data_IF_564334712896
#
_entry.id   IF_564334712896
#
_cell.length_a   1.000
_cell.length_b   1.000
_cell.length_c   1.000
_cell.angle_alpha   90.00
_cell.angle_beta   90.00
_cell.angle_gamma   90.00
#
_symmetry.space_group_name_H-M   'P 1'
#
loop_
_entity.id
_entity.type
_entity.pdbx_description
1 polymer ?
#
# COMPACT_ATOMS: atom_id res chain seq x y z
N UNK A 1 13.30 -8.41 18.46
CA UNK A 1 14.36 -7.79 17.81
C UNK A 1 15.93 -8.48 18.74
N UNK A 2 16.54 -8.95 17.85
CA UNK A 2 17.75 -9.14 18.75
C UNK A 2 19.10 -8.17 19.21
N UNK A 3 19.79 -8.45 19.75
CA UNK A 3 20.71 -7.34 20.43
C UNK A 3 21.40 -6.60 19.10
N UNK A 4 22.19 -6.67 18.29
CA UNK A 4 22.65 -6.27 17.24
C UNK A 4 21.82 -5.67 15.95
N UNK A 5 20.45 -6.27 15.83
CA UNK A 5 19.42 -5.55 15.36
C UNK A 5 19.06 -4.23 15.75
N UNK A 6 19.32 -3.78 17.37
CA UNK A 6 18.30 -2.92 17.80
C UNK A 6 19.87 -1.57 17.87
N UNK A 7 20.83 -2.07 17.49
CA UNK A 7 22.21 -1.32 17.42
C UNK A 7 22.49 -0.62 16.26
N UNK A 8 22.03 -1.11 15.32
CA UNK A 8 21.51 -0.50 13.83
C UNK A 8 20.85 0.56 13.05
N UNK A 9 19.97 0.33 14.30
CA UNK A 9 18.70 1.74 14.20
C UNK A 9 19.13 2.56 15.09
N UNK A 10 19.43 3.54 14.04
CA UNK A 10 20.02 5.12 14.57
C UNK A 10 18.31 5.92 14.37
N UNK A 11 17.22 5.58 14.72
CA UNK A 11 16.31 6.60 14.91
C UNK A 11 15.09 5.92 16.22
N UNK A 12 14.49 7.24 16.29
CA UNK A 12 13.21 6.79 17.16
C UNK A 12 12.67 5.52 16.56
N UNK A 13 12.62 4.55 17.59
CA UNK A 13 11.62 3.34 17.13
C UNK A 13 10.15 3.47 17.29
N UNK A 14 9.93 4.29 18.27
CA UNK A 14 8.11 4.90 18.54
C UNK A 14 7.66 5.61 17.38
N UNK A 15 8.28 6.43 17.17
CA UNK A 15 7.95 6.96 15.63
C UNK A 15 8.05 6.55 14.65
N UNK A 16 8.76 5.13 14.14
CA UNK A 16 9.32 4.96 13.05
C UNK A 16 7.97 3.63 13.11
N UNK A 17 7.52 2.93 14.59
CA UNK A 17 6.77 2.45 14.67
C UNK A 17 5.26 2.97 14.27
N UNK A 18 5.11 4.54 14.86
CA UNK A 18 3.55 4.71 14.20
C UNK A 18 3.58 5.14 12.69
N UNK A 19 4.67 5.42 11.65
CA UNK A 19 4.61 5.72 10.38
C UNK A 19 4.51 4.13 9.64
N UNK A 20 4.83 3.18 10.53
CA UNK A 20 5.12 1.96 9.89
C UNK A 20 3.25 1.38 9.83
N UNK A 21 2.83 1.29 10.75
CA UNK A 21 1.76 1.09 11.13
C UNK A 21 0.54 2.06 10.30
N UNK A 22 0.74 3.21 10.19
CA UNK A 22 -0.08 3.93 9.12
C UNK A 22 0.11 3.46 7.81
N UNK A 23 1.48 2.86 7.18
CA UNK A 23 1.66 2.14 6.01
C UNK A 23 0.59 0.75 5.88
N UNK A 24 0.81 0.17 6.88
CA UNK A 24 0.17 -1.11 7.24
C UNK A 24 -0.89 -0.52 6.86
N UNK A 25 -1.82 0.21 7.38
CA UNK A 25 -3.14 0.32 7.48
C UNK A 25 -3.99 1.01 5.98
N UNK A 26 -2.92 1.56 5.42
CA UNK A 26 -3.12 1.83 4.07
C UNK A 26 -3.09 0.65 3.17
N UNK A 27 -2.21 -0.29 3.14
CA UNK A 27 -2.33 -1.40 2.18
C UNK A 27 -3.84 -2.34 3.00
N UNK A 28 -4.31 -1.96 3.91
CA UNK A 28 -5.25 -3.43 4.37
C UNK A 28 -6.53 -2.51 3.53
N UNK A 29 -6.10 -1.45 3.42
CA UNK A 29 -7.70 -0.49 2.82
C UNK A 29 -7.78 -0.94 1.29
N UNK A 30 -6.15 -0.97 0.78
CA UNK A 30 -5.91 -0.90 -0.62
C UNK A 30 -6.44 -2.62 -1.06
N UNK A 31 -6.20 -3.19 -0.16
CA UNK A 31 -6.65 -4.87 -0.26
C UNK A 31 -7.75 -4.61 -0.21
N UNK A 32 -8.73 -4.46 0.56
CA UNK A 32 -9.95 -4.78 0.71
C UNK A 32 -10.61 -3.95 -0.39
N UNK A 33 -10.61 -2.20 -1.37
CA UNK A 33 -11.02 -2.11 -1.98
C UNK A 33 -10.59 -2.07 -3.30
N UNK A 34 -9.63 -2.92 -4.25
CA UNK A 34 -8.76 -3.36 -4.88
C UNK A 34 -9.82 -4.79 -5.07
N UNK A 35 -9.74 -5.30 -4.58
CA UNK A 35 -10.27 -7.35 -4.14
C UNK A 35 -12.04 -6.42 -4.08
N UNK A 36 -12.64 -5.71 -3.64
CA UNK A 36 -13.82 -5.25 -3.85
C UNK A 36 -14.08 -4.87 -5.74
N UNK A 37 -13.54 -4.26 -5.81
CA UNK A 37 -13.90 -2.95 -6.78
C UNK A 37 -13.51 -4.23 -8.30
N UNK A 38 -12.68 -5.09 -8.12
CA UNK A 38 -12.05 -6.15 -8.81
C UNK A 38 -13.60 -7.73 -9.33
N UNK A 39 -14.41 -7.47 -8.47
CA UNK A 39 -15.14 -8.69 -8.25
C UNK A 39 -16.58 -7.77 -9.06
N UNK A 40 -16.69 -5.96 -8.85
CA UNK A 40 -17.74 -5.77 -9.31
C UNK A 40 -17.79 -4.97 -10.12
N UNK A 41 -16.61 -5.00 -10.80
CA UNK A 41 -16.08 -4.07 -12.45
C UNK A 41 -16.90 -4.85 -13.57
N UNK A 42 -17.68 -3.80 -14.01
CA UNK A 42 -18.24 -4.71 -15.33
C UNK A 42 -18.71 -3.79 -16.78
N UNK A 43 -19.80 -3.62 -17.59
CA UNK A 43 -19.77 -2.94 -18.58
C UNK A 43 -18.97 -3.01 -19.77
N UNK A 44 -17.77 -3.29 -19.84
CA UNK A 44 -17.39 -3.20 -21.38
C UNK A 44 -15.89 -4.08 -21.38
N UNK A 45 -15.76 -4.62 -22.85
CA UNK A 45 -14.61 -6.17 -22.84
C UNK A 45 -14.09 -5.92 -21.83
N UNK A 46 -13.04 -4.57 -21.28
CA UNK A 46 -11.79 -4.18 -21.01
C UNK A 46 -11.93 -4.58 -19.67
N UNK A 47 -13.21 -4.50 -19.25
CA UNK A 47 -13.50 -4.31 -17.14
C UNK A 47 -13.15 -6.05 -17.13
N UNK A 48 -12.77 -7.21 -17.86
CA UNK A 48 -12.31 -7.94 -17.58
C UNK A 48 -10.70 -8.09 -17.41
N UNK A 49 -9.89 -7.42 -17.97
CA UNK A 49 -8.47 -7.27 -17.87
C UNK A 49 -8.31 -6.52 -16.76
N UNK A 50 -8.94 -5.26 -15.94
CA UNK A 50 -9.13 -4.34 -14.99
C UNK A 50 -9.85 -5.22 -13.84
N UNK A 51 -10.42 -5.89 -14.10
CA UNK A 51 -10.88 -7.04 -13.02
C UNK A 51 -9.77 -8.13 -12.47
N UNK A 52 -8.88 -8.76 -13.28
CA UNK A 52 -7.77 -9.29 -12.99
C UNK A 52 -6.30 -8.51 -12.73
N UNK A 53 -5.95 -7.45 -13.33
CA UNK A 53 -5.16 -6.68 -12.66
C UNK A 53 -5.64 -5.95 -11.18
N UNK A 54 -6.82 -5.92 -10.93
CA UNK A 54 -7.33 -5.12 -9.35
C UNK A 54 -6.93 -6.49 -8.26
N UNK A 55 -7.68 -7.44 -8.66
CA UNK A 55 -7.10 -8.72 -8.14
C UNK A 55 -5.62 -8.95 -7.96
N UNK A 56 -5.05 -9.05 -8.73
CA UNK A 56 -3.71 -9.34 -8.81
C UNK A 56 -2.85 -7.93 -8.09
N UNK A 57 -2.83 -6.70 -8.26
CA UNK A 57 -2.20 -6.15 -7.67
C UNK A 57 -2.85 -6.03 -5.82
N UNK A 58 -4.26 -6.27 -5.74
CA UNK A 58 -5.14 -6.57 -4.44
C UNK A 58 -3.94 -7.75 -3.63
N UNK A 59 -3.28 -8.62 -4.30
CA UNK A 59 -2.39 -9.79 -3.62
C UNK A 59 -0.96 -9.02 -3.73
N UNK A 60 -0.46 -8.25 -4.24
CA UNK A 60 0.71 -7.50 -4.13
C UNK A 60 0.53 -6.48 -2.98
N UNK A 61 -0.44 -5.89 -2.79
CA UNK A 61 -0.46 -4.65 -1.24
C UNK A 61 -0.73 -5.97 -0.10
N UNK A 62 -1.53 -7.13 -0.32
CA UNK A 62 -1.35 -8.50 1.00
C UNK A 62 -0.20 -8.63 1.55
N UNK A 63 0.81 -9.03 0.47
CA UNK A 63 2.34 -9.16 0.36
C UNK A 63 2.61 -7.92 1.22
N UNK A 64 2.90 -6.44 1.03
CA UNK A 64 3.09 -4.98 1.58
C UNK A 64 3.22 -5.21 3.09
N UNK A 65 1.17 -5.28 3.26
CA UNK A 65 1.14 -5.40 4.63
C UNK A 65 1.82 -6.61 5.66
N UNK A 66 1.76 -8.07 4.76
CA UNK A 66 2.47 -8.70 5.43
C UNK A 66 3.89 -8.53 5.72
N UNK A 67 4.89 -7.98 5.00
CA UNK A 67 5.61 -7.40 5.14
C UNK A 67 6.07 -6.27 6.11
N UNK A 68 5.35 -5.83 6.28
CA UNK A 68 5.13 -4.42 7.12
C UNK A 68 5.07 -5.01 8.55
N UNK A 69 4.01 -5.88 8.41
CA UNK A 69 3.71 -6.36 9.92
C UNK A 69 4.91 -7.38 10.69
N UNK A 70 5.74 -8.12 9.41
CA UNK A 70 6.62 -8.74 10.50
C UNK A 70 8.37 -7.41 10.35
N UNK A 71 7.86 -6.23 9.62
CA UNK A 71 8.73 -5.11 10.43
C UNK A 71 8.65 -4.70 11.60
N UNK A 72 7.41 -4.11 11.65
CA UNK A 72 6.80 -3.83 12.99
C UNK A 72 7.31 -4.42 14.07
N UNK A 73 6.71 -5.98 13.62
CA UNK A 73 7.06 -6.76 15.14
C UNK A 73 8.41 -7.56 15.14
N UNK A 74 9.63 -7.42 14.38
CA UNK A 74 10.83 -7.12 14.91
C UNK A 74 11.33 -5.80 15.07
N UNK A 75 11.13 -4.82 15.32
CA UNK A 75 11.12 -3.69 16.22
C UNK A 75 11.05 -3.72 17.53
N UNK A 76 9.48 -5.06 17.78
CA UNK A 76 8.95 -5.15 19.21
C UNK A 76 7.88 -3.99 18.88
N UNK A 77 7.47 -3.59 18.22
CA UNK A 77 5.77 -3.31 17.53
C UNK A 77 4.86 -4.33 17.53
N UNK A 78 3.46 -3.86 17.57
CA UNK A 78 2.42 -4.60 17.35
C UNK A 78 1.56 -3.65 15.89
N UNK A 79 1.35 -4.70 14.91
CA UNK A 79 0.36 -3.59 13.78
C UNK A 79 -0.84 -3.60 14.48
N UNK A 80 -1.65 -2.81 14.19
CA UNK A 80 -3.08 -2.59 13.97
C UNK A 80 -4.11 -3.83 13.62
N UNK A 81 -4.67 -4.20 15.56
CA UNK A 81 -5.70 -5.48 15.50
C UNK A 81 -6.69 -5.23 15.00
N UNK A 82 -7.27 -3.69 15.53
CA UNK A 82 -8.74 -3.56 15.39
C UNK A 82 -8.73 -3.25 14.09
N UNK A 83 -10.10 -3.81 13.08
CA UNK A 83 -10.24 -3.43 11.85
C UNK A 83 -11.09 -2.19 11.49
N UNK A 84 -11.18 -2.00 12.83
CA UNK A 84 -12.37 -0.21 13.08
C UNK A 84 -11.11 0.72 12.66
N UNK A 85 -9.93 0.57 13.35
CA UNK A 85 -8.94 1.47 13.45
C UNK A 85 -8.18 1.72 12.29
N UNK A 86 -8.47 0.98 11.16
CA UNK A 86 -7.75 0.94 10.12
C UNK A 86 -7.83 2.24 9.72
N UNK A 87 -8.53 2.93 8.92
CA UNK A 87 -9.12 3.86 8.60
C UNK A 87 -9.02 5.05 9.58
N UNK A 88 -8.98 5.27 10.40
CA UNK A 88 -8.12 5.81 11.44
C UNK A 88 -6.72 6.47 11.46
N UNK A 89 -6.12 4.86 11.57
CA UNK A 89 -4.50 4.90 11.28
C UNK A 89 -4.34 5.03 9.89
N UNK A 90 -4.83 4.88 8.79
CA UNK A 90 -3.66 5.51 7.73
C UNK A 90 -3.49 6.77 7.30
N UNK A 91 -2.18 6.91 6.35
CA UNK A 91 -2.47 8.12 6.09
C UNK A 91 -3.27 8.81 4.84
N UNK A 92 -3.75 7.79 4.00
CA UNK A 92 -4.92 8.99 2.95
C UNK A 92 -6.67 7.95 3.40
N UNK A 93 -6.64 7.56 4.21
CA UNK A 93 -8.21 7.03 4.45
C UNK A 93 -7.81 5.87 3.74
N UNK A 94 -9.29 5.17 3.47
CA UNK A 94 -10.04 4.02 2.38
C UNK A 94 -10.34 4.86 1.00
N UNK A 95 -9.53 4.20 0.13
CA UNK A 95 -9.46 4.41 -1.55
C UNK A 95 -11.04 4.32 -1.97
N UNK A 96 -12.15 4.76 -1.59
CA UNK A 96 -13.60 4.41 -1.77
C UNK A 96 -13.75 3.74 -3.23
N UNK A 97 -14.68 3.00 -3.58
CA UNK A 97 -14.67 2.74 -5.31
C UNK A 97 -15.75 3.61 -5.37
N UNK A 98 -15.74 4.08 -6.52
CA UNK A 98 -17.06 4.92 -7.20
C UNK A 98 -18.23 4.01 -6.75
N UNK A 99 -19.53 4.70 -6.97
CA UNK A 99 -20.90 4.38 -6.76
C UNK A 99 -21.06 3.41 -8.23
N UNK A 100 -20.91 4.09 -9.38
CA UNK A 100 -20.68 3.35 -10.65
C UNK A 100 -19.78 2.27 -10.91
N UNK A 101 -19.92 0.78 -10.91
CA UNK A 101 -19.79 -0.26 -11.54
C UNK A 101 -19.13 -0.41 -12.91
N UNK A 102 -20.11 0.73 -13.83
CA UNK A 102 -19.63 0.26 -15.20
C UNK A 102 -18.51 1.65 -14.91
N UNK A 103 -18.50 2.51 -14.47
CA UNK A 103 -17.33 3.66 -14.81
C UNK A 103 -15.56 3.14 -14.93
N UNK A 104 -15.52 2.29 -15.93
CA UNK A 104 -14.12 2.33 -15.97
C UNK A 104 -13.06 2.95 -15.42
N UNK A 105 -12.91 4.46 -16.24
CA UNK A 105 -12.32 4.98 -16.17
C UNK A 105 -12.63 5.63 -14.67
N UNK A 106 -13.57 6.06 -13.56
CA UNK A 106 -13.45 6.60 -12.53
C UNK A 106 -12.73 5.49 -11.38
N UNK A 107 -12.92 3.82 -11.69
CA UNK A 107 -12.36 3.10 -10.76
C UNK A 107 -10.80 3.20 -11.30
N UNK A 108 -9.93 3.51 -12.58
CA UNK A 108 -8.46 3.27 -12.25
C UNK A 108 -8.20 4.43 -12.04
N UNK A 109 -9.20 5.36 -11.90
CA UNK A 109 -8.29 7.04 -11.17
C UNK A 109 -8.63 6.85 -10.02
N UNK A 110 -9.18 5.88 -9.26
CA UNK A 110 -9.41 6.00 -8.08
C UNK A 110 -7.83 5.33 -7.12
N UNK A 111 -7.76 3.76 -8.23
CA UNK A 111 -6.67 3.64 -8.32
C UNK A 111 -5.13 4.09 -8.02
N UNK A 112 -5.83 4.29 -9.35
CA UNK A 112 -4.12 6.19 -9.75
C UNK A 112 -3.76 6.77 -8.33
N UNK A 113 -4.63 7.54 -8.04
CA UNK A 113 -5.11 8.47 -6.73
C UNK A 113 -4.32 7.51 -5.49
N UNK A 114 -4.92 6.14 -5.50
CA UNK A 114 -4.32 5.15 -3.96
C UNK A 114 -2.52 5.02 -4.20
N UNK A 115 -2.33 4.57 -5.64
CA UNK A 115 -0.86 4.27 -5.58
C UNK A 115 0.09 5.74 -5.28
N UNK A 116 -0.56 6.89 -6.28
CA UNK A 116 0.12 8.49 -5.74
C UNK A 116 0.30 8.25 -4.26
N UNK A 117 -0.65 8.04 -3.89
CA UNK A 117 -0.71 8.39 -1.77
C UNK A 117 0.40 7.50 -1.32
N UNK A 118 0.38 6.15 -1.90
CA UNK A 118 1.48 4.94 -1.19
C UNK A 118 2.38 5.70 -2.04
N UNK A 119 3.04 5.75 -2.90
CA UNK A 119 4.37 5.97 -3.15
C UNK A 119 5.04 7.49 -2.62
N UNK A 120 4.02 8.41 -1.79
CA UNK A 120 4.67 9.85 -1.03
C UNK A 120 4.15 8.98 0.19
N UNK A 121 3.94 7.97 0.34
CA UNK A 121 4.08 7.56 2.25
C UNK A 121 5.76 7.03 1.89
N UNK A 122 5.86 6.24 0.89
CA UNK A 122 7.35 5.62 0.94
C UNK A 122 8.14 5.68 0.80
N UNK A 123 8.09 7.59 0.16
CA UNK A 123 9.30 8.35 -0.18
C UNK A 123 9.38 9.09 0.56
N UNK A 124 8.63 8.99 1.80
CA UNK A 124 8.81 9.57 3.53
C UNK A 124 9.41 8.93 4.02
N UNK A 125 9.29 7.28 4.18
CA UNK A 125 9.64 6.49 4.59
C UNK A 125 11.18 6.34 4.42
N UNK A 126 11.30 6.19 2.98
CA UNK A 126 12.54 6.19 2.86
C UNK A 126 13.59 7.05 2.64
N UNK A 127 13.19 8.07 2.82
CA UNK A 127 14.05 9.53 3.13
C UNK A 127 14.35 9.88 4.88
N UNK A 128 13.38 8.80 5.99
CA UNK A 128 13.68 8.93 7.15
C UNK A 128 14.18 7.47 7.10
N UNK A 129 14.71 6.69 6.65
CA UNK A 129 15.25 5.74 6.93
C UNK A 129 16.84 5.60 6.40
N UNK A 130 17.12 6.29 5.47
CA UNK A 130 18.22 6.45 4.79
C UNK A 130 19.29 6.19 5.82
N UNK A 131 20.09 5.58 5.45
CA UNK A 131 21.86 5.75 6.53
C UNK A 131 21.58 5.36 8.12
N UNK A 132 20.17 5.51 8.40
CA UNK A 132 19.84 5.32 9.87
C UNK A 132 19.24 3.83 10.11
N UNK A 133 18.55 3.52 9.25
CA UNK A 133 18.00 1.58 9.74
C UNK A 133 17.78 0.90 7.74
N UNK A 134 18.90 0.25 7.66
CA UNK A 134 19.30 -0.13 6.16
C UNK A 134 18.32 -1.66 6.47
N UNK A 135 18.01 -1.95 7.22
CA UNK A 135 16.48 -3.01 6.98
C UNK A 135 15.58 -2.32 6.86
N UNK A 136 14.54 -1.64 7.35
CA UNK A 136 13.94 -0.83 6.88
C UNK A 136 13.56 -0.15 5.77
N UNK A 137 14.81 0.25 5.73
CA UNK A 137 15.05 1.31 3.98
C UNK A 137 15.00 0.16 2.91
N UNK A 138 15.83 -1.10 3.11
CA UNK A 138 15.65 -2.10 2.18
C UNK A 138 14.37 -2.65 1.53
N UNK A 139 13.53 -2.79 2.83
CA UNK A 139 11.88 -3.11 2.72
C UNK A 139 11.31 -1.87 2.17
N UNK A 140 11.62 -0.64 2.72
CA UNK A 140 11.22 0.64 1.52
C UNK A 140 11.17 0.53 -0.15
N UNK A 141 11.96 -0.07 0.03
CA UNK A 141 12.83 0.72 -1.58
C UNK A 141 12.27 -0.45 -2.33
N UNK A 142 11.76 -2.12 -1.63
CA UNK A 142 11.22 -2.73 -2.54
C UNK A 142 9.58 -2.76 -2.77
N UNK A 143 9.34 -2.29 -1.73
CA UNK A 143 7.73 -1.44 -1.82
C UNK A 143 7.66 -0.49 -2.60
N UNK A 144 8.05 0.60 -2.66
CA UNK A 144 7.87 1.89 -3.54
C UNK A 144 8.36 1.56 -4.82
N UNK A 145 9.08 0.87 -5.48
CA UNK A 145 9.50 0.28 -6.97
C UNK A 145 8.17 -0.71 -7.24
N UNK A 146 7.34 -1.65 -6.45
CA UNK A 146 5.92 -2.05 -6.72
C UNK A 146 5.18 -0.99 -7.08
N UNK A 147 5.19 -0.10 -5.96
CA UNK A 147 3.89 0.30 -6.08
C UNK A 147 3.63 1.99 -7.54
N UNK A 148 4.99 2.04 -7.84
CA UNK A 148 5.78 2.74 -9.12
C UNK A 148 5.25 1.73 -9.97
N UNK A 149 5.05 0.72 -10.17
CA UNK A 149 5.24 -0.27 -11.41
C UNK A 149 3.29 -0.35 -11.37
N UNK A 150 2.71 -0.35 -10.17
CA UNK A 150 1.18 -0.22 -10.40
C UNK A 150 0.83 1.00 -10.95
N UNK A 151 1.22 1.94 -10.34
CA UNK A 151 0.65 3.36 -10.60
C UNK A 151 0.78 3.33 -12.57
N UNK A 152 2.25 2.79 -13.32
CA UNK A 152 2.18 3.09 -14.85
C UNK A 152 1.09 2.11 -15.67
N UNK A 153 0.79 0.81 -14.76
CA UNK A 153 0.05 -0.11 -15.19
C UNK A 153 -1.52 0.58 -15.09
N UNK A 154 -1.99 0.79 -14.27
CA UNK A 154 -3.68 1.58 -14.07
C UNK A 154 -3.18 3.10 -14.87
N UNK A 155 -2.20 3.81 -15.14
CA UNK A 155 -2.16 4.79 -16.17
C UNK A 155 -2.20 4.55 -18.06
N UNK A 156 -1.41 3.16 -17.79
CA UNK A 156 -1.82 2.40 -19.52
C UNK A 156 -2.97 1.78 -19.76
N UNK A 157 -3.85 1.67 -19.06
CA UNK A 157 -5.50 1.73 -19.04
C UNK A 157 -6.13 2.91 -19.68
N UNK A 158 -6.11 3.79 -18.91
CA UNK A 158 -6.34 5.33 -19.58
C UNK A 158 -6.24 5.97 -20.95
N UNK A 159 -4.51 5.74 -21.42
CA UNK A 159 -4.08 5.68 -22.41
C UNK A 159 -4.28 4.80 -23.46
N UNK A 160 -5.25 3.99 -23.43
CA UNK A 160 -5.52 2.83 -24.82
C UNK A 160 -7.09 3.80 -25.43
N UNK A 161 -7.14 3.36 -26.53
CA UNK A 161 -7.87 4.51 -26.85
C UNK A 161 -9.41 3.50 -27.40
#
# INVERSE_FOLDING_TARGET
MGTKGREIVKLDVADLLADLRRAYADEWLAVYAYNFMGQVVTGRPAARNLAALLQDTAKDELEHQKELAERIASLGGKPVAEIGKLIETSNDGYPAPPENEKDFDAIVRTVIQAERGAIEVYRRLLAKTEGKDPVTYALIVHILAEEVEHEDEFENLLSEP
#
